data_IF_835524528851
#
_entry.id   IF_835524528851
#
_cell.length_a   1.000
_cell.length_b   1.000
_cell.length_c   1.000
_cell.angle_alpha   90.00
_cell.angle_beta   90.00
_cell.angle_gamma   90.00
#
_symmetry.space_group_name_H-M   'P 1'
#
loop_
_entity.id
_entity.type
_entity.pdbx_description
1 polymer ?
#
# COMPACT_ATOMS: atom_id res chain seq x y z
N UNK A 1 10.98 -54.41 10.85
CA UNK A 1 11.25 -53.53 9.22
C UNK A 1 10.63 -52.16 8.95
N UNK A 2 11.34 -51.01 9.29
CA UNK A 2 11.25 -49.30 8.84
C UNK A 2 11.55 -49.84 7.45
N UNK A 3 9.89 -49.16 6.95
CA UNK A 3 10.16 -48.96 5.50
C UNK A 3 10.65 -47.42 5.37
N UNK A 4 12.17 -47.21 4.96
CA UNK A 4 12.50 -45.71 4.51
C UNK A 4 12.00 -45.32 3.30
N UNK A 5 11.01 -43.76 3.56
CA UNK A 5 10.33 -43.50 2.68
C UNK A 5 11.65 -42.52 1.80
N UNK A 6 11.94 -42.94 0.77
CA UNK A 6 12.91 -42.44 -0.53
C UNK A 6 12.31 -41.39 -1.07
N UNK A 7 13.13 -40.68 -0.41
CA UNK A 7 12.21 -39.14 -0.96
C UNK A 7 12.85 -39.15 -2.65
N UNK A 8 12.19 -38.73 -3.39
CA UNK A 8 12.13 -39.14 -4.59
C UNK A 8 13.37 -37.60 -5.00
N UNK A 9 14.28 -38.13 -6.53
CA UNK A 9 15.62 -37.70 -6.47
C UNK A 9 14.84 -36.04 -7.28
N UNK A 10 14.07 -35.79 -8.02
CA UNK A 10 12.98 -34.60 -8.69
C UNK A 10 13.08 -33.31 -7.99
N UNK A 11 12.41 -33.98 -6.42
CA UNK A 11 12.50 -32.21 -5.33
C UNK A 11 13.38 -32.31 -4.76
N UNK A 12 14.84 -32.53 -4.82
CA UNK A 12 15.62 -32.05 -4.63
C UNK A 12 16.30 -31.08 -5.77
N UNK A 13 16.35 -31.68 -6.67
CA UNK A 13 16.90 -31.40 -7.62
C UNK A 13 15.89 -29.33 -7.83
N UNK A 14 14.70 -29.44 -8.10
CA UNK A 14 13.89 -28.78 -7.80
C UNK A 14 13.95 -27.48 -7.19
N UNK A 15 14.13 -27.98 -5.58
CA UNK A 15 14.79 -26.89 -4.25
C UNK A 15 16.23 -26.22 -5.20
N UNK A 16 17.16 -26.80 -5.43
CA UNK A 16 18.42 -26.27 -5.37
C UNK A 16 18.52 -25.26 -6.60
N UNK A 17 17.44 -25.69 -7.36
CA UNK A 17 16.96 -24.80 -8.97
C UNK A 17 16.72 -23.31 -8.33
N UNK A 18 15.31 -23.85 -7.62
CA UNK A 18 15.09 -22.63 -7.32
C UNK A 18 15.62 -22.01 -5.90
N UNK A 19 16.60 -22.44 -5.08
CA UNK A 19 17.46 -21.73 -4.46
C UNK A 19 18.41 -21.19 -4.97
N UNK A 20 18.82 -21.84 -6.09
CA UNK A 20 20.12 -21.22 -7.01
C UNK A 20 19.79 -19.46 -7.50
N UNK A 21 18.23 -20.04 -8.22
CA UNK A 21 17.43 -18.79 -8.50
C UNK A 21 17.32 -17.63 -7.83
N UNK A 22 16.94 -17.77 -6.85
CA UNK A 22 16.97 -16.83 -5.77
C UNK A 22 18.50 -16.23 -5.85
N UNK A 23 19.52 -16.97 -5.34
CA UNK A 23 21.06 -16.44 -5.29
C UNK A 23 21.19 -15.63 -6.49
N UNK A 24 20.82 -16.11 -7.83
CA UNK A 24 21.38 -15.49 -9.13
C UNK A 24 20.39 -14.40 -8.57
N UNK A 25 19.36 -13.48 -8.48
CA UNK A 25 18.46 -12.91 -8.34
C UNK A 25 19.26 -11.82 -7.36
N UNK A 26 19.13 -12.42 -6.55
CA UNK A 26 20.11 -11.31 -5.08
C UNK A 26 21.30 -10.97 -5.44
N UNK A 27 22.28 -11.41 -6.31
CA UNK A 27 23.26 -10.80 -7.10
C UNK A 27 22.76 -9.68 -7.61
N UNK A 28 22.48 -10.15 -8.97
CA UNK A 28 22.12 -9.17 -9.97
C UNK A 28 21.51 -8.07 -9.54
N UNK A 29 20.77 -7.88 -8.50
CA UNK A 29 19.74 -7.18 -7.60
C UNK A 29 20.74 -6.18 -7.02
N UNK A 30 21.63 -6.63 -6.07
CA UNK A 30 22.97 -6.43 -5.28
C UNK A 30 23.46 -5.52 -6.27
N UNK A 31 24.07 -6.22 -7.57
CA UNK A 31 25.03 -5.21 -8.44
C UNK A 31 24.09 -3.89 -8.80
N UNK A 32 22.92 -4.44 -9.24
CA UNK A 32 21.86 -2.75 -9.64
C UNK A 32 21.93 -1.78 -8.77
N UNK A 33 21.82 -2.09 -7.42
CA UNK A 33 21.58 -1.58 -6.17
C UNK A 33 23.13 -0.81 -6.17
N UNK A 34 24.22 -1.17 -6.18
CA UNK A 34 25.60 -0.55 -6.78
C UNK A 34 25.69 0.27 -7.37
N UNK A 35 25.45 -0.09 -8.52
CA UNK A 35 25.54 0.96 -10.28
C UNK A 35 24.76 2.30 -10.05
N UNK A 36 23.27 1.90 -9.27
CA UNK A 36 22.07 2.70 -9.20
C UNK A 36 23.09 3.72 -7.91
N UNK A 37 23.57 3.38 -6.85
CA UNK A 37 24.00 3.91 -6.19
C UNK A 37 25.59 5.05 -6.50
N UNK A 38 26.05 4.60 -7.27
CA UNK A 38 27.03 5.43 -7.97
C UNK A 38 26.95 5.98 -8.90
N UNK A 39 25.68 5.79 -10.00
CA UNK A 39 25.57 6.72 -11.00
C UNK A 39 24.62 7.62 -10.36
N UNK A 40 23.97 7.38 -9.27
CA UNK A 40 23.14 8.88 -8.91
C UNK A 40 23.69 9.47 -7.17
N UNK A 41 25.13 9.32 -7.15
CA UNK A 41 25.95 10.20 -6.57
C UNK A 41 26.16 11.49 -7.22
N UNK A 42 25.84 11.67 -8.14
CA UNK A 42 25.34 12.96 -8.65
C UNK A 42 25.31 14.47 -7.64
N UNK A 43 25.80 14.67 -7.31
CA UNK A 43 25.30 15.72 -5.92
C UNK A 43 24.32 17.19 -6.36
N UNK A 44 23.15 17.47 -5.60
CA UNK A 44 22.74 18.27 -6.35
C UNK A 44 22.80 19.46 -4.52
N UNK A 45 22.69 20.65 -5.56
CA UNK A 45 22.35 21.95 -4.20
C UNK A 45 21.43 22.27 -3.71
N UNK A 46 20.41 22.30 -2.86
CA UNK A 46 18.85 22.72 -2.77
C UNK A 46 19.30 23.93 -1.91
N UNK A 47 19.01 24.72 -2.31
CA UNK A 47 18.94 26.44 -1.65
C UNK A 47 17.56 26.46 -1.29
N UNK A 48 16.51 26.59 -0.50
CA UNK A 48 15.32 27.32 0.17
C UNK A 48 15.25 28.18 1.25
N UNK A 49 14.97 29.18 0.58
CA UNK A 49 15.18 30.55 1.75
C UNK A 49 16.28 30.78 2.42
N UNK A 50 16.07 29.97 3.94
CA UNK A 50 17.66 30.04 4.73
C UNK A 50 17.98 28.58 4.69
N UNK A 51 17.49 27.86 3.98
CA UNK A 51 18.25 26.12 4.47
C UNK A 51 18.78 25.87 3.08
N UNK A 52 20.06 25.25 2.92
CA UNK A 52 21.35 24.75 1.99
C UNK A 52 21.55 23.38 2.35
N UNK A 53 20.68 22.82 1.59
CA UNK A 53 21.00 21.25 1.59
C UNK A 53 22.12 20.48 0.52
N UNK A 54 22.81 19.73 0.79
CA UNK A 54 24.04 18.86 -0.11
C UNK A 54 22.88 17.42 -0.06
N UNK A 55 22.87 16.67 -1.29
CA UNK A 55 22.36 15.47 -1.53
C UNK A 55 22.39 14.97 -2.94
N UNK A 56 22.40 13.67 -2.93
CA UNK A 56 21.85 12.46 -3.96
C UNK A 56 20.73 13.50 -4.71
N UNK A 57 20.93 13.38 -6.27
CA UNK A 57 19.24 13.42 -7.11
C UNK A 57 18.75 12.10 -6.75
N UNK A 58 19.44 10.80 -6.58
CA UNK A 58 18.09 9.81 -6.08
C UNK A 58 17.65 10.00 -4.93
N UNK A 59 17.95 10.51 -4.07
CA UNK A 59 17.80 10.77 -2.75
C UNK A 59 16.99 11.63 -2.65
N UNK A 60 16.64 12.69 -3.30
CA UNK A 60 15.83 13.47 -3.43
C UNK A 60 14.40 13.37 -3.85
N UNK A 61 15.05 12.52 -5.11
CA UNK A 61 13.55 12.24 -5.65
C UNK A 61 12.89 10.96 -5.04
N UNK A 62 13.88 9.98 -4.40
CA UNK A 62 13.34 8.91 -3.64
C UNK A 62 11.87 10.15 -2.25
N UNK A 63 13.30 10.62 -1.56
CA UNK A 63 12.65 11.21 -0.95
C UNK A 63 11.11 12.13 -1.05
N UNK A 64 11.08 12.97 -2.22
CA UNK A 64 9.75 13.68 -2.64
C UNK A 64 8.54 12.67 -2.93
N UNK A 65 9.82 11.30 -3.50
CA UNK A 65 8.16 10.42 -3.65
C UNK A 65 7.29 10.13 -2.55
N UNK A 66 8.46 9.78 -1.59
CA UNK A 66 7.88 9.32 -0.31
C UNK A 66 7.03 10.50 0.16
N UNK A 67 7.44 11.39 0.35
CA UNK A 67 6.82 12.31 1.20
C UNK A 67 5.37 12.83 0.45
N UNK A 68 4.84 12.44 -0.76
CA UNK A 68 4.07 12.75 -1.87
C UNK A 68 3.13 11.53 -1.26
N UNK A 69 3.64 10.09 -1.24
CA UNK A 69 2.41 9.13 -0.86
C UNK A 69 2.03 9.29 0.90
N UNK A 70 3.44 9.67 1.54
CA UNK A 70 2.31 9.49 2.90
C UNK A 70 1.71 11.00 2.99
N UNK A 71 1.70 12.09 2.23
CA UNK A 71 0.49 13.17 1.92
C UNK A 71 -0.34 12.71 1.64
N UNK A 72 -0.41 11.65 0.51
CA UNK A 72 -1.62 11.18 -0.19
C UNK A 72 -2.55 10.17 0.74
N UNK A 73 -1.77 9.26 1.72
CA UNK A 73 -2.08 8.62 2.47
C UNK A 73 -2.63 9.36 3.84
N UNK A 74 -2.21 10.43 4.72
CA UNK A 74 -2.93 11.28 5.55
C UNK A 74 -4.25 11.94 4.94
N UNK A 75 -3.89 12.43 3.66
CA UNK A 75 -5.15 13.22 2.98
C UNK A 75 -5.91 12.36 2.79
N UNK A 76 -5.86 10.86 2.32
CA UNK A 76 -7.19 9.92 1.94
C UNK A 76 -7.59 9.27 3.66
N UNK A 77 -6.73 9.39 4.37
CA UNK A 77 -7.75 8.82 6.12
C UNK A 77 -8.24 10.19 6.68
N UNK A 78 -7.56 11.19 6.85
CA UNK A 78 -8.38 12.25 7.17
C UNK A 78 -10.32 12.23 6.08
N UNK A 79 -10.12 12.46 5.14
CA UNK A 79 -11.46 12.25 3.74
C UNK A 79 -12.22 10.74 4.51
N UNK A 80 -11.92 9.32 4.63
CA UNK A 80 -12.09 8.41 5.53
C UNK A 80 -13.13 8.89 6.23
N UNK A 81 -12.12 9.00 7.32
CA UNK A 81 -12.67 9.96 8.86
C UNK A 81 -14.26 10.44 8.53
N UNK A 82 -13.88 11.31 8.01
CA UNK A 82 -14.67 12.74 7.08
C UNK A 82 -15.97 12.10 7.15
N UNK A 83 -15.91 11.05 5.69
CA UNK A 83 -17.25 10.52 5.01
C UNK A 83 -17.82 9.50 5.86
N UNK A 84 -17.16 8.64 6.99
CA UNK A 84 -17.84 7.90 7.80
C UNK A 84 -18.52 8.75 8.99
N UNK A 85 -18.10 9.39 9.46
CA UNK A 85 -18.94 10.68 10.49
C UNK A 85 -20.29 11.25 9.54
N UNK A 86 -20.20 11.66 7.95
CA UNK A 86 -21.68 11.51 7.42
C UNK A 86 -22.53 10.78 7.40
N UNK A 87 -22.17 9.25 7.10
CA UNK A 87 -22.77 8.26 7.05
C UNK A 87 -23.62 7.72 7.94
N UNK A 88 -23.00 7.75 8.97
CA UNK A 88 -23.81 6.91 10.43
C UNK A 88 -24.31 8.17 10.90
N UNK A 89 -25.14 9.49 10.49
CA UNK A 89 -25.60 10.90 10.78
C UNK A 89 -27.08 10.35 9.82
N UNK A 90 -26.39 10.09 8.60
CA UNK A 90 -27.71 9.79 7.24
C UNK A 90 -28.34 8.40 7.51
N UNK A 91 -27.53 7.66 8.18
CA UNK A 91 -28.50 6.00 8.78
C UNK A 91 -29.38 5.75 10.02
N UNK A 92 -28.67 7.11 11.04
CA UNK A 92 -29.87 7.26 11.78
C UNK A 92 -30.97 8.07 11.64
N UNK A 93 -30.54 9.23 10.48
CA UNK A 93 -31.87 10.42 9.91
C UNK A 93 -32.76 8.91 9.46
N UNK A 94 -31.96 7.94 8.41
CA UNK A 94 -32.87 7.26 7.31
C UNK A 94 -33.79 6.27 8.41
N UNK A 95 -33.50 5.92 9.67
CA UNK A 95 -33.83 5.10 10.52
C UNK A 95 -35.06 5.64 11.27
N UNK A 96 -35.23 7.04 12.00
CA UNK A 96 -35.75 7.70 12.61
C UNK A 96 -37.19 8.25 11.39
N UNK A 97 -36.45 8.20 10.23
CA UNK A 97 -38.15 8.50 9.43
C UNK A 97 -38.58 6.96 8.88
N UNK A 98 -38.21 5.81 9.21
CA UNK A 98 -38.71 4.59 9.12
C UNK A 98 -39.65 4.04 10.21
N UNK A 99 -39.38 4.21 11.53
CA UNK A 99 -40.04 3.83 12.20
C UNK A 99 -41.42 4.86 12.72
N UNK A 100 -41.63 6.09 11.80
CA UNK A 100 -42.62 6.52 12.16
C UNK A 100 -43.95 5.65 10.92
N UNK A 101 -43.05 5.49 10.05
CA UNK A 101 -44.11 4.68 8.49
C UNK A 101 -44.25 3.23 8.97
N UNK A 102 -43.38 2.72 9.96
CA UNK A 102 -43.88 1.06 10.26
C UNK A 102 -44.67 1.31 11.53
N UNK A 103 -44.94 2.32 11.94
CA UNK A 103 -46.66 2.41 13.20
C UNK A 103 -47.50 2.98 12.35
N UNK A 104 -47.79 3.50 11.33
CA UNK A 104 -49.36 3.87 10.78
C UNK A 104 -49.71 2.97 9.44
N UNK A 105 -50.34 1.54 9.90
CA UNK A 105 -50.58 0.90 9.30
C UNK A 105 -51.83 1.26 7.92
N UNK A 106 -52.03 2.45 8.30
CA UNK A 106 -53.51 3.05 7.37
C UNK A 106 -53.32 3.64 6.18
N UNK A 107 -51.91 4.16 6.13
CA UNK A 107 -51.58 4.90 4.49
C UNK A 107 -51.21 3.58 3.27
N UNK A 108 -52.53 2.92 3.61
CA UNK A 108 -52.04 2.30 2.06
C UNK A 108 -52.05 3.02 0.89
N UNK A 109 -50.96 3.17 0.18
CA UNK A 109 -51.09 4.22 -1.03
C UNK A 109 -52.42 4.29 -1.71
N UNK A 110 -52.74 5.13 -1.87
CA UNK A 110 -53.92 5.61 -2.68
C UNK A 110 -53.39 5.47 -3.95
N UNK A 111 -53.21 4.69 -4.72
CA UNK A 111 -53.09 4.08 -6.17
C UNK A 111 -54.00 4.56 -6.98
N UNK A 112 -54.67 5.18 -7.17
CA UNK A 112 -55.70 5.82 -8.49
C UNK A 112 -54.90 5.82 -9.58
#
# INVERSE_FOLDING_TARGET
MVSQKKESPTNEIDLKMKQTTYIILTIVTLIFIVVFTLQNTSEVRISLLFWDIKTSLALLIFSLFALGVLTAIFILTLIIIALKSTLRKDEKIISALQEPNDLNPDRKVETE
#
